data_IF_836950984610
#
_entry.id   IF_836950984610
#
_cell.length_a   1.000
_cell.length_b   1.000
_cell.length_c   1.000
_cell.angle_alpha   90.00
_cell.angle_beta   90.00
_cell.angle_gamma   90.00
#
_symmetry.space_group_name_H-M   'P 1'
#
loop_
_entity.id
_entity.type
_entity.pdbx_description
1 polymer ?
#
# COMPACT_ATOMS: atom_id res chain seq x y z
N UNK A 1 10.51 13.83 -25.26
CA UNK A 1 9.52 14.79 -24.72
C UNK A 1 10.07 14.69 -23.05
N UNK A 2 11.07 15.46 -22.89
CA UNK A 2 11.64 15.33 -21.16
C UNK A 2 10.36 16.24 -20.73
N UNK A 3 9.81 15.00 -20.15
CA UNK A 3 9.13 15.28 -18.43
C UNK A 3 10.08 16.12 -17.68
N UNK A 4 9.67 16.99 -16.86
CA UNK A 4 10.92 17.77 -16.36
C UNK A 4 10.84 17.70 -14.89
N UNK A 5 12.18 17.41 -15.00
CA UNK A 5 12.59 16.83 -13.07
C UNK A 5 12.99 17.88 -12.26
N UNK A 6 12.34 19.00 -13.09
CA UNK A 6 12.29 20.63 -11.85
C UNK A 6 10.91 20.66 -11.26
N UNK A 7 10.14 19.46 -11.51
CA UNK A 7 9.05 19.46 -11.12
C UNK A 7 8.05 18.65 -10.24
N UNK A 8 9.47 18.07 -9.23
CA UNK A 8 8.79 16.77 -8.87
C UNK A 8 8.50 17.23 -7.93
N UNK A 9 8.05 17.30 -7.09
CA UNK A 9 7.45 17.81 -5.67
C UNK A 9 8.19 16.63 -4.27
N UNK A 10 8.76 17.41 -3.68
CA UNK A 10 9.34 16.57 -2.26
C UNK A 10 7.82 15.44 -1.94
N UNK A 11 6.87 15.58 -2.61
CA UNK A 11 6.10 14.19 -2.00
C UNK A 11 6.54 13.21 -2.91
N UNK A 12 7.56 13.19 -4.07
CA UNK A 12 7.52 12.33 -4.74
C UNK A 12 8.91 11.51 -4.84
N UNK A 13 9.57 11.44 -3.41
CA UNK A 13 10.71 10.96 -3.07
C UNK A 13 10.59 9.57 -2.52
N UNK A 14 10.70 8.54 -2.50
CA UNK A 14 10.40 7.56 -2.33
C UNK A 14 11.05 7.18 -0.98
N UNK A 15 11.96 7.62 -0.74
CA UNK A 15 12.88 7.41 0.43
C UNK A 15 12.28 8.49 1.54
N UNK A 16 11.55 9.82 1.14
CA UNK A 16 10.68 10.32 2.35
C UNK A 16 9.86 9.62 2.06
N UNK A 17 8.85 8.93 1.47
CA UNK A 17 7.66 7.84 2.17
C UNK A 17 7.86 7.01 2.58
N UNK A 18 8.99 6.52 2.33
CA UNK A 18 9.28 5.27 3.88
C UNK A 18 9.59 6.14 4.88
N UNK A 19 10.13 6.69 5.16
CA UNK A 19 10.44 7.29 6.53
C UNK A 19 8.86 7.42 7.03
N UNK A 20 7.92 8.01 6.23
CA UNK A 20 6.52 8.58 6.65
C UNK A 20 5.53 7.12 7.37
N UNK A 21 5.98 6.33 5.86
CA UNK A 21 5.55 4.69 5.78
C UNK A 21 5.64 4.27 7.35
N UNK A 22 7.00 4.04 7.90
CA UNK A 22 7.39 3.59 9.13
C UNK A 22 6.69 4.54 10.82
N UNK A 23 6.27 5.82 10.30
CA UNK A 23 5.52 6.88 11.03
C UNK A 23 4.47 5.93 11.05
N UNK A 24 3.88 5.05 10.54
CA UNK A 24 2.28 4.51 10.21
C UNK A 24 1.49 5.65 9.57
N UNK A 25 2.16 6.51 8.54
CA UNK A 25 1.34 7.14 7.61
C UNK A 25 1.18 6.68 6.37
N UNK A 26 -0.29 6.64 6.90
CA UNK A 26 -1.65 5.46 5.50
C UNK A 26 -0.86 6.47 3.87
N UNK A 27 -0.91 8.12 4.03
CA UNK A 27 -0.82 8.45 2.92
C UNK A 27 0.45 8.29 2.40
N UNK A 28 1.75 8.48 2.86
CA UNK A 28 2.90 7.53 2.25
C UNK A 28 2.56 6.07 1.88
N UNK A 29 2.43 5.47 2.19
CA UNK A 29 2.18 3.94 2.13
C UNK A 29 1.01 4.60 0.54
N UNK A 30 -0.12 5.12 0.46
CA UNK A 30 -0.72 4.77 -0.56
C UNK A 30 0.08 5.35 -2.33
N UNK A 31 0.84 6.60 -2.32
CA UNK A 31 2.00 7.33 -2.72
C UNK A 31 2.91 6.37 -2.82
N UNK A 32 3.30 5.77 -2.26
CA UNK A 32 4.71 4.26 -2.76
C UNK A 32 3.65 3.19 -3.57
N UNK A 33 2.58 2.87 -3.36
CA UNK A 33 2.10 2.26 -3.88
C UNK A 33 2.03 2.65 -5.36
N UNK A 34 1.51 4.04 -5.80
CA UNK A 34 1.48 4.65 -7.06
C UNK A 34 2.43 5.03 -7.52
N UNK A 35 3.61 5.19 -6.55
CA UNK A 35 4.84 5.31 -7.53
C UNK A 35 5.64 3.67 -7.72
N UNK A 36 5.67 2.91 -7.25
CA UNK A 36 5.82 1.41 -7.81
C UNK A 36 5.07 1.20 -8.79
N UNK A 37 3.67 1.58 -9.00
CA UNK A 37 2.80 1.15 -9.88
C UNK A 37 3.27 1.33 -11.00
N UNK A 38 3.46 3.41 -11.37
CA UNK A 38 3.91 3.85 -12.69
C UNK A 38 5.28 3.47 -12.61
N UNK A 39 5.87 3.29 -11.93
CA UNK A 39 7.67 2.56 -12.17
C UNK A 39 8.09 1.71 -11.50
N UNK A 40 7.93 0.44 -11.99
CA UNK A 40 7.86 -0.71 -11.06
C UNK A 40 9.87 -0.93 -10.82
N UNK A 41 10.91 -0.32 -11.70
CA UNK A 41 12.18 -0.24 -11.07
C UNK A 41 12.14 0.72 -9.72
N UNK A 42 10.94 1.51 -9.06
CA UNK A 42 11.13 2.28 -8.08
C UNK A 42 11.28 0.92 -6.83
N UNK A 43 11.07 -0.36 -6.97
CA UNK A 43 10.87 -1.15 -6.08
C UNK A 43 12.22 -1.66 -5.76
N UNK A 44 13.40 -1.75 -6.88
CA UNK A 44 14.63 -2.29 -6.27
C UNK A 44 14.94 -1.16 -4.99
N UNK A 45 14.42 -0.01 -5.42
CA UNK A 45 15.35 1.43 -4.05
C UNK A 45 14.11 1.03 -2.81
N UNK A 46 13.10 1.08 -2.77
CA UNK A 46 12.30 0.78 -1.86
C UNK A 46 12.22 -0.89 -0.98
N UNK A 47 12.27 -1.80 -1.81
CA UNK A 47 11.86 -3.05 -1.30
C UNK A 47 13.11 -3.60 -0.16
N UNK A 48 14.93 -2.91 -0.28
CA UNK A 48 15.32 -3.71 1.01
C UNK A 48 15.29 -2.42 2.24
N UNK A 49 14.56 -1.77 2.21
CA UNK A 49 14.03 -0.78 3.45
C UNK A 49 12.60 -1.21 4.08
N UNK A 50 11.66 -1.93 3.28
CA UNK A 50 10.76 -2.34 3.40
C UNK A 50 10.32 -3.76 4.24
N UNK A 51 11.57 -4.54 3.51
CA UNK A 51 11.06 -6.10 3.61
C UNK A 51 11.16 -6.99 4.96
N UNK A 52 11.63 -5.82 6.05
CA UNK A 52 11.56 -6.64 7.56
C UNK A 52 10.87 -5.79 8.59
N UNK A 53 10.04 -4.71 8.46
CA UNK A 53 8.97 -4.36 8.28
C UNK A 53 7.53 -5.19 8.56
N UNK A 54 7.18 -5.90 7.29
CA UNK A 54 6.49 -6.63 6.59
C UNK A 54 6.42 -7.75 6.97
N UNK A 55 5.02 -9.00 6.30
CA UNK A 55 5.28 -10.38 6.63
C UNK A 55 4.54 -10.76 7.65
N UNK A 56 3.93 -9.98 8.78
CA UNK A 56 3.46 -10.57 9.95
C UNK A 56 1.78 -10.91 9.89
N UNK A 57 0.97 -10.54 8.44
CA UNK A 57 -0.16 -10.19 8.43
C UNK A 57 -0.69 -11.49 8.06
N UNK A 58 -1.88 -11.73 7.96
CA UNK A 58 -2.75 -13.02 7.79
C UNK A 58 -3.16 -12.59 6.16
N UNK A 59 -3.13 -13.19 4.88
CA UNK A 59 -3.10 -13.09 3.59
C UNK A 59 -4.54 -13.90 2.95
N UNK A 60 -5.42 -13.38 2.77
CA UNK A 60 -6.49 -14.17 2.44
C UNK A 60 -7.34 -13.72 1.42
N UNK A 61 -7.43 -14.24 0.11
CA UNK A 61 -8.16 -14.34 -1.11
C UNK A 61 -9.52 -14.58 -1.37
N UNK A 62 -10.15 -13.72 -1.75
CA UNK A 62 -11.68 -13.63 -2.11
C UNK A 62 -12.22 -13.41 -3.09
N UNK A 63 -12.63 -14.92 -3.94
CA UNK A 63 -12.85 -14.97 -5.19
C UNK A 63 -14.36 -15.65 -5.78
N UNK A 64 -14.98 -15.25 -6.93
CA UNK A 64 -16.05 -15.72 -7.21
C UNK A 64 -17.11 -14.95 -8.02
N UNK A 65 -17.87 -15.77 -8.57
CA UNK A 65 -18.77 -14.51 -10.00
C UNK A 65 -19.24 -13.30 -9.26
N UNK A 66 -19.33 -12.41 -10.61
CA UNK A 66 -20.24 -11.24 -10.56
C UNK A 66 -21.14 -11.76 -9.76
N UNK A 67 -22.04 -10.52 -8.80
CA UNK A 67 -23.44 -10.87 -7.86
C UNK A 67 -23.18 -11.57 -6.80
N UNK A 68 -22.21 -12.73 -6.52
CA UNK A 68 -22.23 -12.82 -5.28
C UNK A 68 -21.69 -12.59 -4.19
N UNK A 69 -21.81 -11.35 -4.27
CA UNK A 69 -22.01 -10.53 -2.99
C UNK A 69 -20.27 -10.67 -2.34
N UNK A 70 -19.12 -10.69 -3.06
CA UNK A 70 -18.11 -10.57 -2.39
C UNK A 70 -17.96 -9.91 -1.93
N UNK A 71 -18.08 -8.26 -2.10
CA UNK A 71 -17.87 -7.05 -1.48
C UNK A 71 -18.61 -7.01 0.19
N UNK A 72 -19.73 -7.61 0.10
CA UNK A 72 -20.66 -7.52 1.03
C UNK A 72 -19.72 -8.30 2.18
N UNK A 73 -19.70 -9.82 1.73
CA UNK A 73 -18.45 -10.78 2.55
C UNK A 73 -17.55 -9.90 3.02
N UNK A 74 -16.36 -9.30 2.26
CA UNK A 74 -14.98 -8.70 2.65
C UNK A 74 -15.51 -7.59 3.87
N UNK A 75 -16.57 -6.83 3.32
CA UNK A 75 -17.33 -5.43 3.94
C UNK A 75 -17.33 -6.07 5.38
N UNK A 76 -18.39 -7.05 5.87
CA UNK A 76 -18.65 -7.62 6.80
C UNK A 76 -17.42 -8.36 7.47
N UNK A 77 -16.50 -9.11 6.38
CA UNK A 77 -15.15 -9.34 7.70
C UNK A 77 -14.43 -8.61 8.28
N UNK A 78 -14.48 -7.40 7.43
CA UNK A 78 -13.23 -6.53 7.84
C UNK A 78 -14.29 -5.23 8.83
N UNK A 79 -15.59 -5.69 9.20
CA UNK A 79 -15.77 -4.63 10.35
C UNK A 79 -15.83 -6.01 11.69
N UNK A 80 -15.98 -7.40 11.71
CA UNK A 80 -15.92 -8.37 12.88
C UNK A 80 -14.35 -8.30 13.52
N UNK A 81 -13.30 -8.15 12.09
CA UNK A 81 -11.89 -8.43 12.71
C UNK A 81 -11.82 -7.21 13.39
N UNK A 82 -12.48 -5.90 12.71
CA UNK A 82 -11.95 -4.69 13.39
C UNK A 82 -12.71 -4.59 15.00
N UNK A 83 -13.77 -5.48 15.28
CA UNK A 83 -13.92 -5.79 16.43
C UNK A 83 -13.04 -6.34 17.38
N UNK A 84 -12.43 -7.18 16.60
CA UNK A 84 -11.44 -7.80 17.93
C UNK A 84 -10.15 -6.96 18.16
N UNK A 85 -10.12 -5.24 18.14
CA UNK A 85 -9.03 -4.63 17.90
C UNK A 85 -8.35 -5.08 17.04
N UNK A 86 -8.61 -5.26 16.12
CA UNK A 86 -6.96 -6.01 14.87
C UNK A 86 -7.34 -5.10 13.56
N UNK A 87 -6.23 -4.56 12.90
CA UNK A 87 -6.19 -3.57 11.49
C UNK A 87 -6.69 -4.76 10.46
N UNK A 88 -7.04 -4.14 9.30
CA UNK A 88 -7.40 -5.00 8.04
C UNK A 88 -7.42 -3.73 7.18
#
# INVERSE_FOLDING_TARGET
MTWKLDNMSNYDNPQEQITRLLDGNIRALSKLITLVESDPQILASVYPVIKDVGGNSHIVGITGPPGAGKSTLSSALASIIRDTGRTV
#
